data_IF_064116220249
#
_entry.id   IF_064116220249
#
_cell.length_a   1.000
_cell.length_b   1.000
_cell.length_c   1.000
_cell.angle_alpha   90.00
_cell.angle_beta   90.00
_cell.angle_gamma   90.00
#
_symmetry.space_group_name_H-M   'P 1'
#
loop_
_entity.id
_entity.type
_entity.pdbx_description
1 polymer ?
#
# COMPACT_ATOMS: atom_id res chain seq x y z
N UNK A 1 -10.04 -2.14 -4.94
CA UNK A 1 -9.05 -1.27 -4.78
C UNK A 1 -9.57 1.03 -5.24
N UNK A 2 -9.78 1.60 -4.08
CA UNK A 2 -10.55 3.12 -4.36
C UNK A 2 -9.37 3.62 -5.08
N UNK A 3 -9.41 4.20 -6.45
CA UNK A 3 -8.67 5.07 -6.77
C UNK A 3 -8.15 6.15 -6.23
N UNK A 4 -6.63 5.99 -6.11
CA UNK A 4 -5.86 6.68 -6.09
C UNK A 4 -6.15 8.40 -5.97
N UNK A 5 -6.91 8.97 -6.87
CA UNK A 5 -7.25 10.07 -7.36
C UNK A 5 -8.45 10.31 -6.46
N UNK A 6 -9.05 9.80 -5.77
CA UNK A 6 -10.65 10.08 -5.37
C UNK A 6 -9.88 10.00 -3.66
N UNK A 7 -8.83 9.47 -3.65
CA UNK A 7 -8.58 9.53 -2.08
C UNK A 7 -7.78 10.51 -1.53
N UNK A 8 -6.81 10.88 -3.02
CA UNK A 8 -5.99 12.27 -2.61
C UNK A 8 -7.19 13.41 -2.42
N UNK A 9 -7.99 13.12 -3.36
CA UNK A 9 -9.34 14.52 -3.55
C UNK A 9 -10.05 14.39 -2.08
N UNK A 10 -9.97 13.26 -1.12
CA UNK A 10 -10.63 13.02 -0.26
C UNK A 10 -9.62 13.58 1.30
N UNK A 11 -8.44 13.36 0.57
CA UNK A 11 -7.14 14.15 1.58
C UNK A 11 -6.89 15.81 1.60
N UNK A 12 -6.91 16.03 0.32
CA UNK A 12 -7.13 17.29 0.24
C UNK A 12 -5.78 17.72 -0.50
N UNK A 13 -5.15 16.21 -1.34
CA UNK A 13 -4.26 16.27 -1.95
C UNK A 13 -4.10 16.58 -3.19
N UNK A 14 -2.82 17.13 -3.53
CA UNK A 14 -2.77 17.75 -5.12
C UNK A 14 -1.75 16.67 -5.67
N UNK A 15 -2.40 16.13 -6.42
CA UNK A 15 -1.53 15.57 -7.61
C UNK A 15 -0.46 16.37 -8.47
N UNK A 16 0.84 15.78 -8.67
CA UNK A 16 1.50 16.42 -9.84
C UNK A 16 1.74 14.65 -10.56
N UNK A 17 1.47 15.91 -12.14
CA UNK A 17 1.46 14.80 -13.33
C UNK A 17 2.89 15.42 -14.35
N UNK A 18 3.41 15.60 -12.92
CA UNK A 18 5.24 16.13 -13.93
C UNK A 18 6.17 15.92 -13.17
N UNK A 19 7.32 15.64 -13.40
CA UNK A 19 8.61 15.05 -12.54
C UNK A 19 8.84 14.16 -11.43
N UNK A 20 9.24 14.24 -10.99
CA UNK A 20 9.31 13.42 -9.76
C UNK A 20 8.49 12.82 -9.26
N UNK A 21 8.50 11.20 -8.71
CA UNK A 21 6.84 10.99 -7.66
C UNK A 21 7.31 11.89 -6.41
N UNK A 22 5.89 13.55 -5.99
CA UNK A 22 6.09 14.08 -5.10
C UNK A 22 6.04 13.35 -3.45
N UNK A 23 5.80 12.04 -3.21
CA UNK A 23 5.77 11.40 -2.61
C UNK A 23 7.26 10.60 -2.06
N UNK A 24 7.78 10.19 -3.14
CA UNK A 24 8.55 9.08 -2.50
C UNK A 24 10.01 9.69 -2.99
N UNK A 25 9.75 10.43 -4.07
CA UNK A 25 10.76 10.83 -4.89
C UNK A 25 11.43 10.38 -5.78
N UNK A 26 10.83 9.22 -6.16
CA UNK A 26 11.30 8.60 -7.66
C UNK A 26 11.32 9.11 -8.95
N UNK A 27 12.21 9.05 -9.77
CA UNK A 27 13.12 9.79 -11.06
C UNK A 27 11.59 9.58 -12.13
N UNK A 28 10.46 10.03 -12.04
CA UNK A 28 9.66 9.49 -13.40
C UNK A 28 9.73 11.01 -13.98
N UNK A 29 8.70 10.81 -15.06
CA UNK A 29 8.51 11.95 -15.81
C UNK A 29 7.32 12.51 -15.53
N UNK A 30 6.01 11.76 -15.62
CA UNK A 30 4.80 12.15 -14.98
C UNK A 30 4.53 11.58 -13.48
N UNK A 31 5.34 12.12 -12.73
CA UNK A 31 4.94 12.29 -11.30
C UNK A 31 4.46 11.21 -10.52
N UNK A 32 4.02 11.21 -9.93
CA UNK A 32 3.09 10.01 -9.25
C UNK A 32 2.23 9.08 -9.46
N UNK A 33 1.54 9.48 -11.12
CA UNK A 33 0.82 8.76 -12.08
C UNK A 33 2.05 7.63 -12.84
N UNK A 34 3.01 8.17 -12.82
CA UNK A 34 4.56 7.11 -13.75
C UNK A 34 4.42 6.07 -12.18
N UNK A 35 4.52 6.36 -11.19
CA UNK A 35 5.02 5.66 -9.79
C UNK A 35 3.94 4.49 -9.79
N UNK A 36 2.62 4.80 -9.74
CA UNK A 36 1.83 4.12 -9.39
C UNK A 36 1.50 3.24 -11.09
N UNK A 37 1.70 3.66 -12.08
CA UNK A 37 1.58 2.55 -13.24
C UNK A 37 3.03 1.71 -12.74
N UNK A 38 3.96 2.41 -12.90
CA UNK A 38 5.09 1.55 -12.79
C UNK A 38 5.04 0.46 -12.10
N UNK A 39 4.76 0.94 -10.51
CA UNK A 39 4.44 -0.01 -9.39
C UNK A 39 3.43 -1.25 -10.04
N UNK A 40 2.07 -0.68 -10.16
CA UNK A 40 1.22 -1.72 -10.66
C UNK A 40 1.51 -2.58 -11.90
N UNK A 41 1.83 -2.18 -13.09
CA UNK A 41 3.08 -3.00 -14.13
C UNK A 41 3.50 -4.35 -13.61
N UNK A 42 4.87 -3.37 -12.60
CA UNK A 42 5.62 -4.31 -12.04
C UNK A 42 4.97 -5.33 -10.96
N UNK A 43 3.77 -5.36 -10.19
CA UNK A 43 3.55 -6.31 -9.63
C UNK A 43 2.88 -7.53 -10.83
N UNK A 44 2.59 -7.09 -12.15
CA UNK A 44 1.72 -8.36 -13.01
C UNK A 44 3.18 -9.20 -13.74
N UNK A 45 4.56 -8.56 -13.23
CA UNK A 45 5.66 -9.72 -13.19
C UNK A 45 5.71 -10.94 -12.26
N UNK A 46 4.71 -10.64 -10.93
CA UNK A 46 4.66 -11.77 -10.06
C UNK A 46 3.87 -12.65 -10.56
N UNK A 47 3.72 -13.70 -10.72
CA UNK A 47 2.53 -15.31 -10.95
C UNK A 47 1.72 -15.01 -9.15
N UNK A 48 0.89 -14.60 -8.84
CA UNK A 48 0.40 -14.73 -7.61
C UNK A 48 -0.53 -15.54 -7.52
N UNK A 49 -0.67 -16.56 -8.49
CA UNK A 49 -1.22 -18.16 -8.53
C UNK A 49 -0.40 -19.02 -7.37
N UNK A 50 1.28 -19.03 -7.72
CA UNK A 50 2.18 -18.82 -6.82
C UNK A 50 2.14 -18.38 -5.62
N UNK A 51 1.94 -19.35 -4.06
CA UNK A 51 2.33 -18.84 -2.79
C UNK A 51 3.72 -18.39 -2.43
N UNK A 52 4.46 -19.11 -3.00
CA UNK A 52 6.04 -18.54 -2.83
C UNK A 52 6.20 -16.91 -3.45
N UNK A 53 5.48 -16.38 -4.30
CA UNK A 53 5.39 -14.69 -3.93
C UNK A 53 4.47 -13.68 -3.66
N UNK A 54 3.70 -14.74 -2.37
CA UNK A 54 2.43 -13.76 -1.46
C UNK A 54 3.20 -13.64 -1.13
N UNK A 55 4.63 -13.82 -0.17
CA UNK A 55 5.34 -12.76 0.69
C UNK A 55 5.66 -11.43 -0.30
N UNK A 56 6.44 -11.57 -1.22
CA UNK A 56 7.05 -10.34 -1.83
C UNK A 56 6.04 -9.62 -1.93
N UNK A 57 4.98 -9.58 -2.36
CA UNK A 57 3.40 -9.33 -2.71
C UNK A 57 2.96 -8.44 -1.33
N UNK A 58 3.11 -9.23 -0.65
CA UNK A 58 2.42 -8.20 1.11
C UNK A 58 3.64 -6.98 1.53
N UNK A 59 4.86 -7.44 0.88
CA UNK A 59 5.99 -6.54 1.59
C UNK A 59 6.17 -5.63 0.27
N UNK A 60 6.22 -5.64 -0.75
CA UNK A 60 5.91 -4.47 -2.20
C UNK A 60 4.47 -3.49 -1.70
N UNK A 61 3.30 -4.47 -1.31
CA UNK A 61 2.41 -3.54 -1.52
C UNK A 61 1.75 -2.76 -0.48
N UNK A 62 2.28 -3.45 0.93
CA UNK A 62 2.62 -2.14 2.36
C UNK A 62 3.83 -0.92 2.18
N UNK A 63 5.33 -1.38 1.88
CA UNK A 63 6.28 -0.99 1.49
C UNK A 63 5.45 0.14 0.66
N UNK A 64 5.23 -0.04 -0.83
CA UNK A 64 4.84 1.19 -1.55
C UNK A 64 3.54 2.11 -1.15
N UNK A 65 2.42 1.65 -0.21
CA UNK A 65 1.20 1.97 0.51
C UNK A 65 2.12 3.31 1.29
N UNK A 66 3.37 2.25 1.89
CA UNK A 66 3.87 3.61 3.56
C UNK A 66 4.52 4.57 2.71
N UNK A 67 4.84 4.41 1.46
CA UNK A 67 5.95 5.67 0.72
C UNK A 67 4.73 6.68 0.19
N UNK A 68 3.53 6.56 -0.42
CA UNK A 68 2.73 7.55 -0.64
C UNK A 68 1.33 7.36 0.30
N UNK A 69 1.45 7.82 1.95
CA UNK A 69 0.10 7.25 2.72
C UNK A 69 -0.65 8.69 2.23
N UNK A 70 -0.34 9.44 1.66
CA UNK A 70 -1.10 10.85 1.37
C UNK A 70 -2.27 10.47 0.59
N UNK A 71 -1.98 9.38 -0.22
CA UNK A 71 -3.01 8.85 -1.32
C UNK A 71 -3.57 7.40 -0.91
N UNK A 72 -4.04 7.26 0.51
CA UNK A 72 -4.56 6.41 1.38
C UNK A 72 -5.19 6.50 1.93
N UNK A 73 -6.01 5.99 2.57
CA UNK A 73 -7.17 6.07 3.53
C UNK A 73 -6.17 5.83 5.31
N UNK A 74 -6.02 6.75 5.68
CA UNK A 74 -5.30 6.30 7.48
C UNK A 74 -5.85 5.15 8.13
N UNK A 75 -7.03 4.59 7.91
CA UNK A 75 -7.09 3.31 8.53
C UNK A 75 -6.53 1.66 7.17
N UNK A 76 -6.25 2.49 6.03
CA UNK A 76 -5.55 1.37 5.29
C UNK A 76 -4.11 1.48 5.64
N UNK A 77 -3.51 2.78 5.77
CA UNK A 77 -2.44 2.95 6.47
C UNK A 77 -1.41 1.98 7.38
N UNK A 78 -2.44 2.17 8.66
CA UNK A 78 -2.81 1.85 9.31
C UNK A 78 -2.50 0.40 9.51
N UNK A 79 -3.21 -0.24 8.76
CA UNK A 79 -3.49 -1.74 8.12
C UNK A 79 -1.84 -2.19 7.54
N UNK A 80 -1.22 -1.54 6.65
CA UNK A 80 -0.38 -1.36 6.30
C UNK A 80 1.26 -1.62 6.79
N UNK A 81 1.05 -0.44 7.43
CA UNK A 81 1.83 -0.53 9.11
C UNK A 81 1.68 -1.60 10.12
N UNK A 82 0.84 -2.10 10.51
CA UNK A 82 0.34 -3.09 11.21
C UNK A 82 1.22 -4.32 10.29
N UNK A 83 0.75 -4.81 9.25
CA UNK A 83 1.00 -5.91 8.78
C UNK A 83 2.59 -5.93 8.13
N UNK A 84 3.63 -5.22 7.87
CA UNK A 84 4.65 -5.18 8.02
C UNK A 84 5.31 -5.37 9.45
N UNK A 85 4.68 -5.00 10.09
CA UNK A 85 5.61 -4.82 11.71
C UNK A 85 5.47 -6.24 12.02
N UNK A 86 4.22 -6.85 11.61
CA UNK A 86 3.96 -8.30 12.06
C UNK A 86 4.71 -9.28 11.38
N UNK A 87 4.77 -9.38 9.80
CA UNK A 87 5.85 -9.53 9.10
C UNK A 87 7.46 -9.68 9.71
N UNK A 88 7.68 -8.16 9.58
CA UNK A 88 9.45 -7.99 9.37
C UNK A 88 9.73 -7.73 11.03
N UNK A 89 9.30 -7.41 11.66
CA UNK A 89 9.43 -7.36 13.57
C UNK A 89 9.31 -8.90 13.96
N UNK A 90 8.09 -8.55 14.42
CA UNK A 90 7.09 -10.36 14.81
C UNK A 90 7.39 -11.38 14.11
N UNK A 91 7.96 -11.26 12.83
CA UNK A 91 7.90 -12.69 12.04
C UNK A 91 7.20 -13.61 12.12
N UNK A 92 6.15 -12.88 11.96
CA UNK A 92 4.73 -14.08 11.49
C UNK A 92 4.60 -14.45 10.18
N UNK A 93 4.57 -15.57 9.99
CA UNK A 93 4.29 -15.58 8.61
C UNK A 93 2.97 -15.60 8.04
N UNK A 94 2.98 -14.80 6.77
CA UNK A 94 2.08 -14.19 6.34
C UNK A 94 1.10 -14.93 5.29
N UNK A 95 -0.18 -15.11 4.95
CA UNK A 95 -0.91 -15.67 4.31
C UNK A 95 -2.07 -15.07 4.02
N UNK A 96 -3.11 -14.92 3.03
CA UNK A 96 -4.06 -14.56 2.65
C UNK A 96 -5.29 -14.21 3.63
N UNK A 97 -5.50 -15.37 4.48
CA UNK A 97 -6.33 -15.90 5.85
C UNK A 97 -6.11 -14.65 6.59
N UNK A 98 -5.04 -14.07 6.96
CA UNK A 98 -4.32 -13.49 7.75
C UNK A 98 -4.86 -11.95 8.15
N UNK A 99 -4.97 -11.66 6.51
CA UNK A 99 -5.12 -10.13 6.15
C UNK A 99 -6.99 -9.38 6.83
N UNK A 100 -7.90 -10.63 6.58
CA UNK A 100 -8.43 -10.43 6.71
C UNK A 100 -9.19 -9.87 8.04
N UNK A 101 -8.49 -11.05 8.94
CA UNK A 101 -8.31 -11.34 10.54
C UNK A 101 -7.75 -10.26 11.21
N UNK A 102 -6.52 -9.04 10.19
CA UNK A 102 -6.25 -8.02 10.82
C UNK A 102 -7.01 -6.85 10.80
N UNK A 103 -7.92 -7.00 9.73
CA UNK A 103 -8.44 -6.15 9.30
C UNK A 103 -9.89 -6.14 10.62
N UNK A 104 -10.30 -7.17 10.86
CA UNK A 104 -11.29 -7.73 12.02
C UNK A 104 -11.03 -6.54 13.62
N UNK A 105 -9.53 -6.78 13.79
CA UNK A 105 -9.17 -6.24 15.24
C UNK A 105 -8.67 -4.89 14.63
N UNK A 106 -8.52 -4.47 13.29
CA UNK A 106 -8.31 -3.11 13.48
C UNK A 106 -9.69 -2.26 13.18
N UNK A 107 -11.11 -3.12 12.63
CA UNK A 107 -12.32 -2.47 12.97
C UNK A 107 -12.90 -2.71 13.99
N UNK A 108 -12.38 -3.35 15.28
CA UNK A 108 -12.75 -3.12 16.64
C UNK A 108 -12.26 -2.40 17.23
N UNK A 109 -11.26 -2.10 16.58
CA UNK A 109 -9.85 -0.81 17.38
C UNK A 109 -10.24 0.57 16.74
N UNK A 110 -10.94 0.15 16.13
CA UNK A 110 -11.50 1.70 15.23
C UNK A 110 -12.90 2.56 15.89
N UNK A 111 -13.47 1.08 16.14
CA UNK A 111 -14.65 1.41 16.90
C UNK A 111 -14.86 2.25 18.21
N UNK A 112 -13.39 1.78 19.06
CA UNK A 112 -13.34 2.39 20.48
C UNK A 112 -12.44 3.08 20.47
N UNK A 113 -12.19 4.17 19.60
CA UNK A 113 -11.50 5.39 19.26
C UNK A 113 -11.92 6.80 18.58
#
# INVERSE_FOLDING_TARGET
MQDFIDQARKNEVTLFDKGKCQFCGADYQKGIFDCMDNYNNGLELLDFNNSEYHISRFLSVDAHALQHPEIHGRWSNHFHLTRLNLILDKKQQWDYKKSPLLSDYLNEYKLNR
#
